data_IF_793508927739
#
_entry.id   IF_793508927739
#
_cell.length_a   1.000
_cell.length_b   1.000
_cell.length_c   1.000
_cell.angle_alpha   90.00
_cell.angle_beta   90.00
_cell.angle_gamma   90.00
#
_symmetry.space_group_name_H-M   'P 1'
#
loop_
_entity.id
_entity.type
_entity.pdbx_description
1 polymer ?
#
# COMPACT_ATOMS: atom_id res chain seq x y z
N UNK A 1 -16.79 15.43 -9.49
CA UNK A 1 -17.08 14.00 -9.51
C UNK A 1 -18.44 13.83 -10.10
N UNK A 2 -18.52 12.59 -10.71
CA UNK A 2 -20.08 12.39 -11.32
C UNK A 2 -20.99 11.19 -10.35
N UNK A 3 -21.89 11.27 -10.36
CA UNK A 3 -22.72 10.05 -9.82
C UNK A 3 -22.90 8.74 -10.18
N UNK A 4 -22.12 8.49 -11.80
CA UNK A 4 -22.08 7.52 -12.27
C UNK A 4 -20.61 6.88 -11.31
N UNK A 5 -19.54 7.81 -10.92
CA UNK A 5 -18.23 7.68 -10.60
C UNK A 5 -18.62 7.31 -8.51
N UNK A 6 -19.75 7.57 -8.19
CA UNK A 6 -19.93 7.83 -6.83
C UNK A 6 -20.25 5.85 -6.37
N UNK A 7 -21.25 5.95 -7.74
CA UNK A 7 -22.01 4.82 -7.81
C UNK A 7 -20.48 2.94 -7.56
N UNK A 8 -19.86 3.62 -8.57
CA UNK A 8 -18.59 2.65 -9.34
C UNK A 8 -17.70 2.90 -8.13
N UNK A 9 -17.68 3.74 -7.04
CA UNK A 9 -16.71 3.73 -5.75
C UNK A 9 -17.44 2.35 -4.69
N UNK A 10 -19.11 2.86 -4.51
CA UNK A 10 -19.85 1.66 -3.89
C UNK A 10 -19.45 0.58 -4.03
N UNK A 11 -19.95 0.39 -5.50
CA UNK A 11 -19.96 -0.91 -6.26
C UNK A 11 -18.43 -1.63 -5.88
N UNK A 12 -17.27 -1.21 -5.46
CA UNK A 12 -16.04 -1.40 -5.68
C UNK A 12 -15.70 -1.38 -3.91
N UNK A 13 -16.06 -0.89 -3.44
CA UNK A 13 -16.17 -1.35 -1.71
C UNK A 13 -15.45 0.04 -1.12
N UNK A 14 -15.14 1.04 -2.23
CA UNK A 14 -14.18 1.47 -1.38
C UNK A 14 -13.70 2.50 -2.37
N UNK A 15 -13.16 4.01 -2.48
CA UNK A 15 -12.41 4.44 -2.71
C UNK A 15 -10.98 4.51 -3.14
N UNK A 16 -10.52 3.64 -2.43
CA UNK A 16 -9.38 3.05 -2.05
C UNK A 16 -9.04 2.05 -3.44
N UNK A 17 -9.78 1.29 -2.99
CA UNK A 17 -10.13 0.26 -4.69
C UNK A 17 -10.53 0.58 -5.75
N UNK A 18 -11.16 1.74 -5.42
CA UNK A 18 -11.33 2.53 -7.02
C UNK A 18 -10.44 2.71 -7.68
N UNK A 19 -9.55 3.58 -6.61
CA UNK A 19 -7.96 4.32 -7.21
C UNK A 19 -7.31 3.27 -7.86
N UNK A 20 -6.84 2.24 -6.66
CA UNK A 20 -5.92 1.35 -6.53
C UNK A 20 -6.36 0.72 -8.04
N UNK A 21 -7.20 -0.06 -8.51
CA UNK A 21 -7.85 -0.68 -9.81
C UNK A 21 -7.96 -0.13 -11.01
N UNK A 22 -8.19 1.54 -10.62
CA UNK A 22 -8.72 2.25 -11.94
C UNK A 22 -7.20 2.96 -12.61
N UNK A 23 -6.88 2.26 -13.92
CA UNK A 23 -5.83 2.65 -14.69
C UNK A 23 -6.05 3.98 -14.53
N UNK A 24 -4.93 4.73 -14.67
CA UNK A 24 -4.06 5.86 -14.68
C UNK A 24 -4.76 6.94 -15.86
N UNK A 25 -4.52 6.20 -16.80
CA UNK A 25 -5.39 6.97 -18.59
C UNK A 25 -6.85 6.80 -18.66
N UNK A 26 -7.50 6.60 -17.28
CA UNK A 26 -8.67 6.60 -17.37
C UNK A 26 -8.94 7.04 -15.99
N UNK A 27 -8.37 7.79 -15.17
CA UNK A 27 -8.55 8.91 -14.36
C UNK A 27 -8.33 10.53 -14.68
N UNK A 28 -9.57 10.61 -15.14
CA UNK A 28 -9.48 12.00 -16.12
C UNK A 28 -9.47 12.97 -14.85
N UNK A 29 -8.53 13.10 -13.75
CA UNK A 29 -8.48 14.08 -12.96
C UNK A 29 -7.18 14.07 -12.06
N UNK A 30 -6.59 15.35 -12.39
CA UNK A 30 -5.49 15.13 -11.26
C UNK A 30 -5.21 15.17 -9.98
N UNK A 31 -6.07 15.81 -10.12
CA UNK A 31 -6.69 15.09 -8.32
C UNK A 31 -6.68 13.90 -7.61
N UNK A 32 -7.36 13.15 -8.46
CA UNK A 32 -7.39 12.11 -8.58
C UNK A 32 -6.26 10.77 -8.72
N UNK A 33 -5.38 11.40 -9.95
CA UNK A 33 -4.47 11.27 -9.71
C UNK A 33 -3.16 11.03 -8.37
N UNK A 34 -3.08 12.47 -8.36
CA UNK A 34 -2.48 12.95 -7.20
C UNK A 34 -3.22 12.10 -5.49
N UNK A 35 -3.85 11.93 -5.42
CA UNK A 35 -4.72 11.31 -4.08
C UNK A 35 -4.06 9.63 -4.47
N UNK A 36 -4.34 9.30 -5.57
CA UNK A 36 -3.67 7.73 -5.91
C UNK A 36 -2.31 7.76 -5.58
N UNK A 37 -1.43 8.48 -6.17
CA UNK A 37 -0.16 8.44 -5.46
C UNK A 37 0.07 8.39 -4.34
N UNK A 38 -0.75 9.21 -3.56
CA UNK A 38 -0.72 9.21 -2.14
C UNK A 38 -0.97 8.08 -1.42
N UNK A 39 -1.86 7.74 -1.71
CA UNK A 39 -2.64 6.42 -1.55
C UNK A 39 -1.39 5.01 -1.69
N UNK A 40 -0.61 5.16 -3.15
CA UNK A 40 0.42 4.28 -3.05
C UNK A 40 1.48 4.31 -2.27
N UNK A 41 1.61 5.49 -2.00
CA UNK A 41 3.06 5.79 -1.19
C UNK A 41 3.02 5.27 0.25
N UNK A 42 1.70 5.97 0.71
CA UNK A 42 1.62 5.23 2.09
C UNK A 42 1.15 4.20 2.07
N UNK A 43 0.99 2.97 1.01
CA UNK A 43 1.05 1.68 1.09
C UNK A 43 2.44 1.16 0.82
N UNK A 44 3.00 1.82 0.17
CA UNK A 44 4.71 1.16 0.25
C UNK A 44 5.48 1.64 1.76
N UNK A 45 5.36 2.55 2.48
CA UNK A 45 5.76 3.12 3.24
C UNK A 45 5.62 2.01 4.75
N UNK A 46 4.00 1.54 4.70
CA UNK A 46 3.59 0.74 5.67
C UNK A 46 4.37 -0.65 5.56
N UNK A 47 4.54 -1.32 3.96
CA UNK A 47 5.09 -2.64 3.48
C UNK A 47 6.63 -2.20 4.22
N UNK A 48 6.90 -1.62 3.82
CA UNK A 48 8.40 -1.10 4.30
C UNK A 48 8.54 -1.29 6.05
N UNK A 49 8.08 -0.78 6.47
CA UNK A 49 8.00 -0.74 8.18
C UNK A 49 7.64 -2.05 8.83
N UNK A 50 6.51 -3.07 8.42
CA UNK A 50 6.47 -4.16 8.62
C UNK A 50 7.60 -5.13 8.21
N UNK A 51 8.36 -4.69 6.78
CA UNK A 51 9.26 -5.98 6.58
C UNK A 51 10.28 -5.33 7.10
N UNK A 52 10.37 -4.08 7.87
CA UNK A 52 11.49 -4.04 8.74
C UNK A 52 11.49 -4.53 10.21
N UNK A 53 10.30 -4.56 10.85
CA UNK A 53 9.92 -5.09 12.19
C UNK A 53 10.00 -6.33 11.86
N UNK A 54 9.68 -7.11 10.96
CA UNK A 54 9.62 -8.58 10.87
C UNK A 54 11.36 -8.72 10.88
N UNK A 55 12.33 -8.01 9.95
CA UNK A 55 13.64 -8.30 10.50
C UNK A 55 14.57 -8.10 11.66
N UNK A 56 13.99 -7.06 12.25
CA UNK A 56 14.50 -6.70 13.34
C UNK A 56 14.15 -8.03 14.93
N UNK A 57 13.52 -9.06 14.47
CA UNK A 57 13.43 -9.73 15.36
C UNK A 57 14.42 -10.26 15.71
N UNK A 58 15.21 -10.58 16.82
CA UNK A 58 16.39 -11.52 16.58
C UNK A 58 16.69 -12.34 16.02
N UNK A 59 17.51 -13.37 15.74
CA UNK A 59 18.27 -14.25 15.21
C UNK A 59 18.49 -15.47 16.83
N UNK A 60 18.16 -16.58 16.84
CA UNK A 60 18.51 -16.55 17.95
C UNK A 60 20.05 -17.26 17.60
N UNK A 61 21.01 -16.48 18.59
CA UNK A 61 22.24 -16.42 18.67
C UNK A 61 22.43 -18.27 18.90
N UNK A 62 23.44 -18.34 17.92
CA UNK A 62 23.75 -19.95 18.01
C UNK A 62 24.57 -20.01 18.50
N UNK A 63 24.67 -20.79 19.44
CA UNK A 63 25.85 -20.85 20.84
C UNK A 63 27.47 -21.81 19.71
N UNK A 64 27.88 -20.34 20.05
CA UNK A 64 29.94 -20.50 19.74
C UNK A 64 30.30 -21.57 20.70
N UNK A 65 29.90 -22.81 20.04
CA UNK A 65 31.01 -24.37 20.59
C UNK A 65 32.19 -23.98 20.88
N UNK A 66 32.49 -22.65 22.22
CA UNK A 66 34.05 -22.89 22.73
C UNK A 66 34.69 -24.42 22.01
N UNK A 67 35.41 -24.47 20.82
CA UNK A 67 37.19 -25.15 20.84
C UNK A 67 37.83 -25.06 22.05
N UNK A 68 37.60 -26.25 22.90
CA UNK A 68 38.69 -26.29 23.71
C UNK A 68 40.46 -26.28 22.92
#
# INVERSE_FOLDING_TARGET
MTTSTLRMIEDMGGLDTYLLSTPEAKLKSDAASAVKWEVITALRAREHRERTLLRAQPQPQQPQQQQQ
#
